data_IF_714605237510
#
_entry.id   IF_714605237510
#
_cell.length_a   1.000
_cell.length_b   1.000
_cell.length_c   1.000
_cell.angle_alpha   90.00
_cell.angle_beta   90.00
_cell.angle_gamma   90.00
#
_symmetry.space_group_name_H-M   'P 1'
#
loop_
_entity.id
_entity.type
_entity.pdbx_description
1 polymer ?
#
# COMPACT_ATOMS: atom_id res chain seq x y z
N UNK A 1 -4.33 2.83 -9.46
CA UNK A 1 -4.58 4.56 -9.47
C UNK A 1 -5.26 4.98 -7.96
N UNK A 2 -4.59 5.70 -7.61
CA UNK A 2 -5.27 6.79 -6.24
C UNK A 2 -5.43 7.72 -6.56
N UNK A 3 -5.16 9.13 -7.72
CA UNK A 3 -5.46 9.60 -8.32
C UNK A 3 -5.78 9.84 -9.66
N UNK A 4 -6.14 10.95 -10.51
CA UNK A 4 -6.12 10.65 -11.94
C UNK A 4 -5.26 10.05 -12.74
N UNK A 5 -3.58 10.13 -12.27
CA UNK A 5 -2.72 10.20 -12.99
C UNK A 5 -1.63 9.70 -11.95
N UNK A 6 -2.11 9.25 -10.49
CA UNK A 6 -1.05 8.92 -9.68
C UNK A 6 -1.69 7.13 -9.75
N UNK A 7 -0.29 6.62 -9.60
CA UNK A 7 -0.47 4.86 -9.45
C UNK A 7 0.43 4.75 -7.57
N UNK A 8 -0.43 4.14 -6.83
CA UNK A 8 0.48 3.92 -5.99
C UNK A 8 1.02 2.27 -5.36
N UNK A 9 2.59 1.87 -5.58
CA UNK A 9 3.00 0.76 -6.00
C UNK A 9 3.64 0.25 -4.73
N UNK A 10 4.58 -0.59 -4.53
CA UNK A 10 6.20 -1.01 -4.24
C UNK A 10 7.08 -0.54 -4.77
N UNK A 11 8.04 0.07 -4.31
CA UNK A 11 8.70 0.67 -4.56
C UNK A 11 10.07 0.18 -5.06
N UNK A 12 10.57 -1.00 -4.74
CA UNK A 12 11.51 -1.80 -5.71
C UNK A 12 10.86 -2.08 -7.00
N UNK A 13 9.83 -2.24 -7.07
CA UNK A 13 9.27 -2.58 -8.50
C UNK A 13 9.91 -1.35 -9.31
N UNK A 14 10.77 -0.41 -8.70
CA UNK A 14 11.07 0.76 -9.62
C UNK A 14 12.76 1.19 -9.47
N UNK A 15 13.45 0.47 -8.33
CA UNK A 15 14.37 0.62 -8.45
C UNK A 15 15.75 0.44 -8.99
N UNK A 16 15.19 -0.29 -10.71
CA UNK A 16 15.78 -0.59 -11.54
C UNK A 16 15.48 0.07 -12.86
N UNK A 17 13.84 0.72 -12.96
CA UNK A 17 12.86 1.43 -14.10
C UNK A 17 13.22 2.51 -14.47
N UNK A 18 13.93 2.90 -15.31
CA UNK A 18 14.20 4.32 -16.19
C UNK A 18 12.76 4.58 -16.79
N UNK A 19 11.75 3.52 -17.60
CA UNK A 19 10.62 3.74 -18.40
C UNK A 19 10.18 2.18 -18.24
N UNK A 20 8.68 2.49 -17.99
CA UNK A 20 7.78 0.99 -17.59
C UNK A 20 6.55 1.27 -17.95
N UNK A 21 5.52 -0.08 -18.32
CA UNK A 21 4.47 0.21 -18.42
C UNK A 21 3.52 -0.13 -16.87
N UNK A 22 2.32 0.27 -16.95
CA UNK A 22 1.08 -0.40 -16.44
C UNK A 22 0.44 -0.93 -17.31
N UNK A 23 -0.76 -2.57 -16.86
CA UNK A 23 -1.45 -3.02 -17.49
C UNK A 23 -2.94 -2.75 -16.40
N UNK A 24 -3.95 -2.31 -16.97
CA UNK A 24 -5.26 -2.69 -16.71
C UNK A 24 -6.21 -3.51 -17.35
N UNK A 25 -6.63 -4.58 -16.86
CA UNK A 25 -7.35 -6.03 -17.62
C UNK A 25 -8.67 -4.77 -16.91
N UNK A 26 -9.31 -5.15 -18.74
CA UNK A 26 -10.51 -4.85 -18.59
C UNK A 26 -12.18 -5.78 -19.28
N UNK A 27 -12.91 -5.61 -18.35
CA UNK A 27 -14.26 -6.44 -18.85
C UNK A 27 -15.85 -5.41 -18.73
N UNK A 28 -16.21 -5.59 -19.88
CA UNK A 28 -17.09 -5.17 -20.75
C UNK A 28 -18.39 -5.66 -20.01
N UNK A 29 -19.11 -5.22 -18.55
CA UNK A 29 -20.06 -5.97 -18.33
C UNK A 29 -21.38 -6.16 -19.43
N UNK A 30 -21.45 -5.15 -20.20
CA UNK A 30 -22.87 -5.57 -21.22
C UNK A 30 -22.23 -6.44 -22.35
N UNK A 31 -21.82 -6.79 -22.65
CA UNK A 31 -21.07 -7.63 -23.84
C UNK A 31 -21.71 -9.09 -23.48
N UNK A 32 -22.48 -9.91 -24.50
CA UNK A 32 -23.04 -10.95 -24.28
C UNK A 32 -21.64 -11.68 -24.39
N UNK A 33 -20.86 -11.59 -24.79
CA UNK A 33 -19.20 -12.34 -24.61
C UNK A 33 -18.45 -11.66 -23.82
N UNK A 34 -18.04 -12.63 -22.74
CA UNK A 34 -16.66 -12.63 -21.90
C UNK A 34 -15.73 -12.49 -22.32
N UNK A 35 -15.21 -11.24 -22.69
CA UNK A 35 -14.05 -10.57 -23.14
C UNK A 35 -13.15 -10.21 -22.39
N UNK A 36 -11.77 -10.38 -21.67
CA UNK A 36 -10.74 -9.92 -21.25
C UNK A 36 -10.01 -8.65 -22.09
N UNK A 37 -9.97 -7.57 -21.72
CA UNK A 37 -9.00 -7.10 -22.59
C UNK A 37 -7.56 -6.79 -21.52
N UNK A 38 -7.17 -6.08 -22.27
CA UNK A 38 -5.84 -5.53 -21.74
C UNK A 38 -5.44 -3.91 -22.39
N UNK A 39 -5.37 -3.13 -21.46
CA UNK A 39 -5.15 -1.49 -22.04
C UNK A 39 -3.45 -1.02 -21.15
N UNK A 40 -2.83 -0.68 -22.16
CA UNK A 40 -1.29 -0.66 -21.57
C UNK A 40 -1.44 0.64 -21.51
N UNK A 41 -0.85 1.16 -20.20
CA UNK A 41 -0.31 2.72 -20.47
C UNK A 41 1.44 3.14 -19.75
N UNK A 42 2.11 4.47 -20.07
CA UNK A 42 3.15 4.29 -19.95
C UNK A 42 3.30 5.19 -18.80
N UNK A 43 4.42 4.33 -17.53
CA UNK A 43 4.50 5.18 -16.28
C UNK A 43 5.74 6.12 -17.18
N UNK A 44 5.69 7.39 -16.19
CA UNK A 44 5.90 8.62 -16.39
C UNK A 44 7.26 9.35 -15.30
N UNK A 45 8.27 8.45 -14.64
CA UNK A 45 8.40 8.99 -13.51
C UNK A 45 9.36 10.08 -13.83
N UNK A 46 9.39 10.74 -15.08
CA UNK A 46 10.46 12.31 -15.17
C UNK A 46 8.87 12.89 -15.13
N UNK A 47 8.06 13.02 -15.51
CA UNK A 47 6.66 13.92 -14.57
C UNK A 47 6.92 13.50 -13.57
N UNK A 48 6.51 12.49 -12.74
CA UNK A 48 6.58 12.51 -11.18
C UNK A 48 6.87 11.06 -10.32
N UNK A 49 7.82 11.17 -9.94
CA UNK A 49 7.98 9.92 -8.63
C UNK A 49 8.67 9.79 -7.52
N UNK A 50 7.52 9.80 -6.64
CA UNK A 50 7.92 10.02 -5.00
C UNK A 50 7.64 8.82 -4.43
N UNK A 51 9.28 8.25 -3.93
CA UNK A 51 9.25 7.36 -3.34
C UNK A 51 9.58 7.17 -2.03
N UNK A 52 8.78 6.37 -1.03
CA UNK A 52 9.11 7.06 0.81
C UNK A 52 10.53 7.02 0.92
N UNK A 53 11.11 7.62 1.89
CA UNK A 53 12.13 8.11 1.97
C UNK A 53 12.67 6.86 3.26
N UNK A 54 11.60 6.74 3.69
CA UNK A 54 12.21 4.91 4.77
C UNK A 54 11.75 4.10 3.54
N UNK A 55 12.92 3.13 3.22
CA UNK A 55 13.01 1.79 2.42
C UNK A 55 12.21 0.75 3.13
N UNK A 56 11.74 0.43 4.37
CA UNK A 56 11.14 -0.34 4.82
C UNK A 56 10.09 -0.30 4.75
N UNK A 57 8.88 0.84 4.51
CA UNK A 57 7.86 0.89 3.75
C UNK A 57 7.83 0.36 2.73
N UNK A 58 8.97 0.93 2.14
CA UNK A 58 9.16 0.21 0.62
C UNK A 58 7.54 0.63 -1.02
N UNK A 59 7.32 1.73 -0.42
CA UNK A 59 6.18 2.46 -1.16
C UNK A 59 6.39 3.53 -2.14
N UNK A 60 5.77 4.16 -3.46
CA UNK A 60 6.05 4.95 -4.13
C UNK A 60 5.02 5.63 -4.91
N UNK A 61 4.78 6.45 -5.43
CA UNK A 61 4.03 7.17 -6.05
C UNK A 61 4.34 8.05 -7.37
N UNK A 62 4.05 6.87 -8.48
CA UNK A 62 4.48 7.25 -9.57
C UNK A 62 3.29 7.86 -11.17
N UNK A 63 3.57 8.64 -11.52
CA UNK A 63 2.94 9.33 -12.84
C UNK A 63 2.45 8.71 -13.91
N UNK A 64 1.48 8.57 -14.19
CA UNK A 64 1.06 7.37 -15.56
C UNK A 64 0.61 8.19 -16.50
N UNK A 65 0.97 7.86 -17.67
CA UNK A 65 0.54 8.73 -19.51
C UNK A 65 -0.81 8.44 -18.72
N UNK A 66 -1.49 9.71 -19.62
CA UNK A 66 -3.31 10.17 -19.70
C UNK A 66 -3.73 9.47 -20.77
N UNK A 67 -2.89 8.96 -21.47
CA UNK A 67 -3.24 7.97 -22.96
C UNK A 67 -2.86 7.12 -22.54
N UNK A 68 -3.20 5.54 -22.97
CA UNK A 68 -2.57 4.43 -23.67
C UNK A 68 -1.65 4.43 -24.56
N UNK A 69 -0.37 3.54 -24.48
CA UNK A 69 0.49 3.02 -25.56
C UNK A 69 0.19 3.43 -26.82
N UNK A 70 -1.52 2.71 -27.12
CA UNK A 70 -1.54 2.77 -28.45
C UNK A 70 -1.96 4.23 -28.90
N UNK A 71 -2.39 4.90 -28.07
CA UNK A 71 -3.40 6.20 -27.80
C UNK A 71 -4.48 6.19 -28.40
N UNK A 72 -5.27 5.10 -27.87
CA UNK A 72 -6.53 4.65 -28.28
C UNK A 72 -7.75 4.88 -26.73
N UNK A 73 -7.20 5.00 -25.74
CA UNK A 73 -8.04 4.73 -24.23
C UNK A 73 -7.17 6.04 -23.44
N UNK A 74 -8.22 6.62 -22.52
CA UNK A 74 -7.72 7.74 -21.63
C UNK A 74 -7.80 6.83 -20.06
N UNK A 75 -6.85 7.32 -19.74
CA UNK A 75 -6.65 6.80 -18.23
C UNK A 75 -8.00 7.19 -17.42
N UNK A 76 -8.47 8.32 -17.88
CA UNK A 76 -9.95 8.58 -17.21
C UNK A 76 -11.01 7.45 -17.41
N UNK A 77 -10.49 6.49 -18.47
CA UNK A 77 -11.74 5.52 -18.59
C UNK A 77 -11.23 4.04 -17.50
N UNK A 78 -10.37 4.48 -17.09
CA UNK A 78 -9.94 3.48 -16.11
C UNK A 78 -10.22 3.53 -14.77
N UNK A 79 -10.36 4.92 -14.45
CA UNK A 79 -10.60 5.14 -12.84
C UNK A 79 -9.37 5.41 -11.99
N UNK A 80 -10.10 6.10 -10.58
CA UNK A 80 -9.20 5.62 -9.12
C UNK A 80 -9.71 5.59 -8.35
N UNK A 81 -9.13 4.93 -7.35
CA UNK A 81 -10.08 4.91 -5.71
C UNK A 81 -10.25 6.15 -5.10
N UNK A 82 -11.30 6.15 -5.17
CA UNK A 82 -12.07 7.48 -4.15
C UNK A 82 -12.41 7.80 -2.91
N UNK A 83 -12.25 6.49 -2.15
CA UNK A 83 -12.01 6.60 -0.84
C UNK A 83 -11.58 5.65 -0.35
N UNK A 84 -10.87 6.73 0.70
CA UNK A 84 -9.32 6.16 1.19
C UNK A 84 -10.15 6.13 2.90
N UNK A 85 -9.88 4.74 3.66
CA UNK A 85 -10.27 4.33 5.13
C UNK A 85 -9.69 3.78 5.74
N UNK A 86 -9.23 4.39 6.84
CA UNK A 86 -7.92 3.43 7.90
C UNK A 86 -9.30 2.48 8.47
N UNK A 87 -9.41 0.88 8.22
CA UNK A 87 -10.12 0.45 8.91
C UNK A 87 -9.27 -1.13 9.51
N UNK A 88 -8.99 -0.72 10.64
CA UNK A 88 -7.61 -1.55 11.20
C UNK A 88 -7.86 -2.57 12.68
N UNK A 89 -9.86 -2.66 12.37
CA UNK A 89 -9.92 -3.93 13.70
C UNK A 89 -9.28 -5.03 12.84
N UNK A 90 -9.00 -5.85 13.97
CA UNK A 90 -8.81 -7.73 14.09
C UNK A 90 -10.48 -7.85 13.73
N UNK A 91 -10.35 -8.98 12.85
CA UNK A 91 -11.43 -9.50 12.34
C UNK A 91 -12.21 -8.48 10.75
N UNK A 92 -11.97 -7.12 10.70
CA UNK A 92 -11.64 -6.67 9.55
C UNK A 92 -11.52 -7.52 8.41
N UNK A 93 -12.22 -7.68 7.02
CA UNK A 93 -11.77 -7.72 6.10
C UNK A 93 -10.42 -6.93 5.09
N UNK A 94 -9.72 -8.06 3.99
CA UNK A 94 -9.03 -7.54 3.70
C UNK A 94 -8.94 -8.03 1.89
N UNK A 95 -9.48 -7.33 1.39
CA UNK A 95 -9.72 -8.08 -0.18
C UNK A 95 -8.56 -7.48 -0.85
N UNK A 96 -7.52 -8.32 -1.35
CA UNK A 96 -6.85 -8.29 -2.02
C UNK A 96 -6.95 -7.97 -3.80
N UNK A 97 -7.00 -6.74 -4.54
CA UNK A 97 -6.75 -7.36 -5.71
C UNK A 97 -5.52 -7.45 -6.30
N UNK A 98 -4.78 -8.58 -6.97
CA UNK A 98 -3.91 -8.66 -7.15
C UNK A 98 -2.81 -9.49 -8.01
N UNK A 99 -2.02 -9.35 -9.24
CA UNK A 99 -1.34 -9.80 -9.82
C UNK A 99 -0.23 -11.39 -9.69
N UNK A 100 -1.10 -12.36 -9.02
CA UNK A 100 0.06 -13.51 -8.46
C UNK A 100 0.71 -14.05 -9.91
N UNK A 101 2.38 -14.03 -9.43
CA UNK A 101 3.33 -14.62 -10.56
C UNK A 101 3.57 -13.61 -11.69
N UNK A 102 3.03 -12.26 -11.31
CA UNK A 102 2.28 -11.75 -12.35
C UNK A 102 1.78 -12.12 -13.52
N UNK A 103 1.15 -12.93 -13.30
CA UNK A 103 -0.31 -13.34 -14.07
C UNK A 103 -1.81 -12.94 -14.09
N UNK A 104 -2.53 -12.93 -14.58
CA UNK A 104 -3.98 -12.48 -14.71
C UNK A 104 -4.25 -11.28 -13.42
N UNK A 105 -5.21 -10.56 -13.11
CA UNK A 105 -5.92 -10.19 -12.20
C UNK A 105 -6.70 -11.32 -11.33
N UNK A 106 -6.34 -11.47 -10.12
CA UNK A 106 -7.00 -11.99 -9.24
C UNK A 106 -7.38 -11.60 -8.06
N UNK A 107 -8.64 -11.95 -7.34
CA UNK A 107 -9.34 -11.42 -6.26
C UNK A 107 -9.11 -12.35 -5.17
N UNK A 108 -9.04 -12.13 -4.24
CA UNK A 108 -8.94 -13.10 -2.76
C UNK A 108 -10.41 -12.36 -1.93
N UNK A 109 -11.28 -13.18 -2.13
CA UNK A 109 -12.14 -12.99 -1.21
C UNK A 109 -12.65 -13.50 -0.03
N UNK A 110 -11.54 -14.76 1.05
CA UNK A 110 -12.09 -16.22 1.60
C UNK A 110 -10.38 -16.02 2.16
N UNK A 111 -10.95 -15.86 3.65
CA UNK A 111 -9.48 -15.88 4.59
C UNK A 111 -8.69 -15.02 4.57
N UNK A 112 -9.37 -13.51 4.52
CA UNK A 112 -9.10 -12.39 4.36
C UNK A 112 -8.89 -11.29 5.26
N UNK A 113 -9.04 -11.86 6.53
CA UNK A 113 -9.02 -10.92 7.89
C UNK A 113 -7.99 -10.18 8.26
N UNK A 114 -8.12 -9.34 9.00
CA UNK A 114 -6.99 -8.55 10.00
C UNK A 114 -6.73 -9.66 11.14
N UNK A 115 -5.73 -9.80 11.09
CA UNK A 115 -5.21 -11.12 12.68
C UNK A 115 -5.27 -9.83 13.76
N UNK A 116 -3.95 -9.47 13.95
CA UNK A 116 -3.52 -8.87 15.02
C UNK A 116 -3.04 -7.44 14.50
N UNK A 117 -3.20 -5.93 14.95
CA UNK A 117 -2.96 -4.87 14.55
C UNK A 117 -1.51 -4.37 16.10
N UNK A 118 -1.16 -5.30 16.80
CA UNK A 118 -0.19 -4.79 17.97
C UNK A 118 0.75 -5.45 17.77
N UNK A 119 1.78 -5.14 18.59
CA UNK A 119 3.20 -5.58 18.29
C UNK A 119 3.42 -6.77 19.70
N UNK A 120 2.57 -7.46 20.09
CA UNK A 120 2.66 -8.83 20.53
C UNK A 120 2.89 -10.01 19.63
N UNK A 121 2.17 -9.19 18.21
CA UNK A 121 2.93 -10.53 17.15
C UNK A 121 3.66 -10.17 16.22
N UNK A 122 4.86 -9.32 17.33
CA UNK A 122 6.31 -9.29 16.44
C UNK A 122 7.13 -10.40 17.27
N UNK A 123 6.42 -10.60 18.84
CA UNK A 123 7.04 -11.38 19.62
C UNK A 123 7.48 -12.65 18.99
N UNK A 124 7.17 -12.90 17.77
CA UNK A 124 7.23 -14.63 17.21
C UNK A 124 8.67 -14.67 16.58
N UNK A 125 8.94 -13.33 16.35
CA UNK A 125 9.77 -12.98 15.27
C UNK A 125 11.37 -12.39 15.89
N UNK A 126 12.42 -12.69 15.52
CA UNK A 126 13.48 -12.61 16.15
C UNK A 126 14.11 -11.12 16.55
N UNK A 127 14.58 -10.68 17.01
CA UNK A 127 15.10 -9.21 17.14
C UNK A 127 15.44 -8.32 16.20
N UNK A 128 15.81 -8.94 15.46
CA UNK A 128 16.66 -8.29 13.87
C UNK A 128 15.15 -8.23 13.22
N UNK A 129 14.31 -9.21 12.74
CA UNK A 129 13.39 -8.93 12.03
C UNK A 129 12.50 -7.61 13.16
N UNK A 130 12.56 -8.22 14.14
CA UNK A 130 11.48 -7.16 14.81
C UNK A 130 12.03 -5.85 15.11
N UNK A 131 13.51 -5.28 14.79
CA UNK A 131 13.80 -3.77 14.74
C UNK A 131 13.84 -3.48 13.14
N UNK A 132 13.85 -4.26 12.57
CA UNK A 132 13.42 -3.86 10.91
C UNK A 132 12.03 -3.65 10.57
N UNK A 133 11.27 -4.25 11.62
CA UNK A 133 10.48 -3.48 11.11
C UNK A 133 9.26 -2.82 11.88
N UNK A 134 9.83 -2.43 13.00
CA UNK A 134 9.64 -1.30 14.33
C UNK A 134 10.37 -0.20 13.12
N UNK A 135 9.36 0.63 12.11
CA UNK A 135 9.84 1.65 11.42
C UNK A 135 9.84 2.19 12.99
N UNK A 136 10.66 3.48 12.99
CA UNK A 136 11.38 4.72 13.01
C UNK A 136 10.34 5.28 14.15
N UNK A 137 9.71 4.78 15.32
CA UNK A 137 8.97 5.19 16.50
C UNK A 137 9.81 6.10 17.44
N UNK A 138 10.40 6.89 16.36
CA UNK A 138 11.27 8.15 16.76
C UNK A 138 10.43 9.23 16.23
N UNK A 139 9.04 9.00 16.08
CA UNK A 139 8.71 10.29 15.62
C UNK A 139 8.57 11.39 16.76
N UNK A 140 9.62 12.12 16.53
CA UNK A 140 9.60 13.76 17.19
C UNK A 140 9.46 13.94 18.65
N UNK A 141 9.44 13.19 19.62
CA UNK A 141 9.08 13.45 20.93
C UNK A 141 10.28 14.06 21.92
N UNK A 142 11.69 14.35 21.11
CA UNK A 142 12.50 15.24 21.53
C UNK A 142 12.64 16.64 21.44
N UNK A 143 11.75 17.29 20.54
CA UNK A 143 11.15 18.58 20.59
C UNK A 143 10.02 19.35 20.80
N UNK A 144 10.06 18.97 22.85
CA UNK A 144 9.41 20.23 23.74
C UNK A 144 9.33 19.29 25.08
N UNK A 145 10.11 18.50 25.30
CA UNK A 145 9.85 18.39 26.92
C UNK A 145 10.01 19.67 27.62
N UNK A 146 9.26 20.63 28.38
CA UNK A 146 9.06 21.76 29.46
C UNK A 146 9.55 20.90 30.65
N UNK A 147 11.18 21.41 31.08
CA UNK A 147 11.49 20.86 32.14
C UNK A 147 10.77 20.44 34.10
N UNK A 148 9.22 20.72 33.28
CA UNK A 148 8.71 20.57 34.59
C UNK A 148 7.16 19.81 33.97
N UNK A 149 7.00 19.03 34.22
CA UNK A 149 5.94 17.82 34.19
C UNK A 149 6.01 16.51 34.59
N UNK A 150 5.35 15.77 35.76
CA UNK A 150 5.39 14.86 36.71
C UNK A 150 5.21 13.59 35.37
N UNK A 151 5.47 12.69 35.66
CA UNK A 151 5.18 11.45 34.50
C UNK A 151 4.02 10.70 34.66
N UNK A 152 3.20 10.62 33.90
CA UNK A 152 1.99 9.98 34.17
C UNK A 152 1.90 9.07 33.26
N UNK A 153 2.33 7.83 33.28
CA UNK A 153 2.53 6.46 32.67
C UNK A 153 1.52 6.45 31.56
N UNK A 154 1.31 7.25 30.56
CA UNK A 154 0.14 7.15 29.25
C UNK A 154 0.41 5.64 28.66
N UNK A 155 -0.26 5.09 28.46
CA UNK A 155 -0.47 3.67 27.51
C UNK A 155 -0.36 3.90 26.37
N UNK A 156 1.27 4.26 25.88
CA UNK A 156 1.22 4.67 24.45
C UNK A 156 1.01 3.71 23.28
N UNK A 157 -0.27 3.65 22.72
CA UNK A 157 -0.56 2.51 21.52
C UNK A 157 0.60 2.88 20.47
N UNK A 158 1.61 2.41 20.28
CA UNK A 158 2.21 2.71 19.06
C UNK A 158 1.19 2.07 18.13
N UNK A 159 1.06 2.99 16.96
CA UNK A 159 0.30 3.01 15.79
C UNK A 159 1.83 2.26 14.78
N UNK A 160 1.82 1.45 14.99
CA UNK A 160 2.65 0.49 13.65
C UNK A 160 2.19 0.92 12.40
N UNK A 161 3.15 1.04 11.35
CA UNK A 161 2.38 1.47 9.91
C UNK A 161 2.19 0.15 8.88
N UNK A 162 1.92 -0.81 9.81
CA UNK A 162 1.69 -2.22 9.20
C UNK A 162 0.60 -3.07 9.71
N UNK A 163 -0.55 -2.83 9.00
CA UNK A 163 -1.44 -4.16 9.25
C UNK A 163 -1.19 -5.73 9.12
N UNK A 164 -1.58 -6.49 9.66
CA UNK A 164 -1.46 -8.03 9.30
C UNK A 164 -2.58 -8.74 9.06
N UNK A 165 -3.03 -9.32 7.97
CA UNK A 165 -3.91 -10.21 7.27
C UNK A 165 -3.51 -11.73 7.04
N UNK A 166 -4.50 -12.27 7.17
CA UNK A 166 -4.48 -13.60 6.23
C UNK A 166 -4.97 -13.18 4.72
N UNK A 167 -4.27 -13.80 3.49
CA UNK A 167 -4.84 -13.80 2.06
C UNK A 167 -3.76 -14.88 1.49
N UNK A 168 -4.49 -15.48 0.69
CA UNK A 168 -3.47 -16.53 -0.53
C UNK A 168 -2.87 -15.25 -1.82
N UNK A 169 -1.41 -15.09 -1.15
CA UNK A 169 -0.72 -13.94 -2.11
C UNK A 169 0.59 -14.93 -2.59
N UNK A 170 1.35 -14.78 -3.71
CA UNK A 170 2.71 -15.39 -4.17
C UNK A 170 2.81 -14.05 -4.74
N UNK A 171 4.45 -14.75 -4.94
CA UNK A 171 5.36 -13.58 -5.72
C UNK A 171 4.90 -12.78 -6.75
N UNK A 172 4.85 -11.57 -6.79
CA UNK A 172 3.79 -10.55 -8.05
C UNK A 172 2.97 -9.94 -7.32
N UNK A 173 2.49 -10.37 -6.03
CA UNK A 173 1.53 -9.60 -5.05
C UNK A 173 1.95 -8.12 -4.66
N UNK A 174 3.23 -7.87 -4.47
CA UNK A 174 3.88 -6.44 -3.75
C UNK A 174 3.00 -5.46 -4.89
N UNK A 175 3.04 -4.68 -3.52
CA UNK A 175 2.25 -3.52 -4.23
C UNK A 175 0.80 -3.39 -4.60
N UNK A 176 0.10 -4.53 -4.61
CA UNK A 176 -1.24 -4.60 -4.57
C UNK A 176 -2.34 -3.76 -3.43
N UNK A 177 -3.16 -3.46 -4.10
CA UNK A 177 -4.41 -2.35 -3.28
C UNK A 177 -4.67 -3.92 -1.82
N UNK A 178 -5.36 -2.96 -1.20
CA UNK A 178 -6.18 -3.80 -0.02
C UNK A 178 -7.13 -2.92 0.18
N UNK A 179 -8.40 -3.65 0.29
CA UNK A 179 -9.99 -2.93 0.37
C UNK A 179 -10.44 -3.92 1.54
N UNK A 180 -11.05 -2.57 2.51
CA UNK A 180 -12.18 -3.48 3.12
C UNK A 180 -13.59 -4.09 2.44
N UNK A 181 -14.42 -4.57 3.27
CA UNK A 181 -15.45 -4.91 2.53
C UNK A 181 -16.79 -3.86 2.15
N UNK A 182 -15.98 -2.73 1.90
CA UNK A 182 -16.77 -1.61 1.33
C UNK A 182 -16.43 -0.75 0.08
N UNK A 183 -15.01 -1.63 -0.04
CA UNK A 183 -14.15 -1.19 -1.17
C UNK A 183 -13.50 -0.08 -1.05
N UNK A 184 -13.25 0.59 0.28
CA UNK A 184 -12.77 1.54 0.15
C UNK A 184 -11.14 1.35 0.84
N UNK A 185 -10.20 1.96 0.09
CA UNK A 185 -8.42 1.15 0.32
C UNK A 185 -8.08 1.50 1.38
N UNK A 186 -7.63 0.27 2.25
CA UNK A 186 -7.40 0.30 3.27
C UNK A 186 -5.63 0.13 3.57
N UNK A 187 -5.18 0.27 2.86
CA UNK A 187 -3.35 0.29 2.50
C UNK A 187 -3.02 -0.80 1.16
N UNK A 188 -1.93 -1.49 1.06
CA UNK A 188 -1.10 -1.61 0.14
C UNK A 188 -0.18 -3.04 0.76
N UNK A 189 -0.35 -4.24 0.09
CA UNK A 189 0.39 -5.52 0.39
C UNK A 189 2.04 -5.27 0.08
N UNK A 190 2.51 -5.25 1.12
CA UNK A 190 4.18 -5.30 1.05
C UNK A 190 4.76 -6.57 0.83
N UNK A 191 4.28 -7.55 2.09
CA UNK A 191 4.76 -8.74 2.01
C UNK A 191 4.40 -10.32 2.46
N UNK A 192 4.86 -11.44 2.42
CA UNK A 192 4.52 -12.49 3.35
C UNK A 192 5.18 -12.53 4.62
N UNK A 193 4.72 -12.47 5.59
CA UNK A 193 5.59 -13.01 6.67
C UNK A 193 5.91 -14.63 6.69
N UNK A 194 7.20 -14.95 7.03
CA UNK A 194 7.51 -16.19 7.13
C UNK A 194 8.07 -16.79 8.41
N UNK A 195 8.33 -17.98 8.76
CA UNK A 195 9.30 -17.83 10.21
C UNK A 195 9.99 -19.30 9.64
N UNK A 196 11.28 -19.46 9.58
CA UNK A 196 11.70 -20.67 9.65
C UNK A 196 11.85 -21.95 10.23
N UNK A 197 11.78 -23.04 10.02
CA UNK A 197 11.05 -24.25 10.84
C UNK A 197 12.55 -24.60 11.44
N UNK A 198 12.95 -24.40 12.60
CA UNK A 198 13.89 -24.66 13.48
C UNK A 198 14.34 -26.09 13.61
N UNK A 199 13.44 -26.68 13.56
CA UNK A 199 13.55 -28.63 12.96
C UNK A 199 13.45 -28.75 11.97
N UNK A 200 13.61 -28.22 11.05
CA UNK A 200 13.71 -28.39 9.26
C UNK A 200 13.89 -27.80 8.69
N UNK A 201 15.61 -27.30 8.65
CA UNK A 201 16.07 -26.38 7.73
C UNK A 201 15.70 -26.23 6.09
N UNK A 202 15.37 -25.05 5.57
CA UNK A 202 14.66 -24.83 4.35
C UNK A 202 12.96 -24.98 4.15
N UNK A 203 12.80 -25.52 5.60
CA UNK A 203 11.12 -25.80 5.43
C UNK A 203 10.53 -24.15 6.05
N UNK A 204 9.60 -23.29 5.76
CA UNK A 204 9.13 -22.28 6.26
C UNK A 204 7.70 -22.44 6.54
N UNK A 205 6.90 -21.72 7.56
CA UNK A 205 5.93 -21.74 7.97
C UNK A 205 5.30 -19.94 7.81
N UNK A 206 4.63 -20.12 7.01
CA UNK A 206 3.77 -18.63 6.35
C UNK A 206 3.07 -18.30 8.00
N UNK A 207 2.88 -17.31 8.21
CA UNK A 207 1.95 -16.65 9.27
C UNK A 207 1.22 -15.76 9.25
N UNK A 208 1.24 -14.82 8.25
CA UNK A 208 0.28 -13.51 7.77
C UNK A 208 1.04 -12.82 6.76
N UNK A 209 0.19 -11.83 5.60
CA UNK A 209 0.68 -11.01 4.99
C UNK A 209 1.30 -9.92 5.77
N UNK A 210 1.81 -8.91 5.27
CA UNK A 210 1.46 -8.07 5.57
C UNK A 210 1.56 -6.48 4.65
N UNK A 211 0.70 -5.38 5.42
CA UNK A 211 0.67 -4.56 4.72
C UNK A 211 0.68 -3.05 5.50
N UNK A 212 1.04 -2.00 4.49
CA UNK A 212 1.20 -0.69 4.68
C UNK A 212 -0.08 0.24 5.00
N UNK A 213 -0.12 0.42 5.95
CA UNK A 213 -1.70 0.92 6.50
C UNK A 213 -1.63 2.41 5.61
N UNK A 214 -2.89 2.52 4.79
CA UNK A 214 -2.98 3.49 3.31
C UNK A 214 -3.08 5.39 4.56
N UNK A 215 -3.34 5.14 5.63
CA UNK A 215 -3.10 6.26 6.54
C UNK A 215 -1.41 6.70 6.59
N UNK A 216 -0.48 6.20 6.72
CA UNK A 216 0.43 6.26 6.82
C UNK A 216 1.01 6.64 5.68
N UNK A 217 0.57 6.28 4.32
CA UNK A 217 0.92 6.79 2.97
C UNK A 217 0.41 8.45 2.91
N UNK A 218 -0.66 8.47 3.43
CA UNK A 218 -1.80 9.62 2.93
C UNK A 218 -0.71 10.85 3.79
N UNK A 219 0.03 10.43 5.25
CA UNK A 219 0.07 11.51 6.31
C UNK A 219 1.84 11.69 5.39
N UNK A 220 2.56 10.52 4.86
CA UNK A 220 3.74 10.87 4.42
C UNK A 220 3.63 11.91 3.20
N UNK A 221 2.90 11.58 2.29
CA UNK A 221 2.06 12.24 1.10
C UNK A 221 2.24 13.84 1.16
N UNK A 222 1.11 13.90 2.16
CA UNK A 222 0.92 15.28 2.59
C UNK A 222 2.11 15.74 3.18
N UNK A 223 2.63 15.42 3.93
CA UNK A 223 4.16 15.90 4.42
C UNK A 223 5.32 16.18 3.39
N UNK A 224 5.33 15.74 2.71
CA UNK A 224 6.39 15.83 1.43
C UNK A 224 5.64 16.61 0.57
N UNK A 225 4.46 16.98 0.00
CA UNK A 225 4.21 17.44 -1.14
C UNK A 225 3.85 18.83 -0.80
N UNK A 226 3.46 18.61 0.76
CA UNK A 226 2.99 20.69 0.70
C UNK A 226 1.58 21.03 0.33
N UNK A 227 1.71 22.02 0.77
CA UNK A 227 0.59 23.27 0.28
C UNK A 227 1.19 24.16 -0.81
N UNK A 228 2.79 23.79 -1.05
CA UNK A 228 3.05 24.94 -1.34
C UNK A 228 2.59 25.70 -2.70
N UNK A 229 2.20 24.80 -3.66
CA UNK A 229 2.04 24.78 -4.79
C UNK A 229 0.26 24.60 -5.29
N UNK A 230 0.03 25.22 -6.11
CA UNK A 230 -1.59 24.62 -6.74
C UNK A 230 -1.47 23.50 -7.13
N UNK A 231 -0.93 22.81 -8.20
CA UNK A 231 -0.35 21.51 -8.43
C UNK A 231 -0.68 20.63 -7.14
N UNK A 232 0.27 20.85 -6.01
CA UNK A 232 0.09 20.07 -5.02
C UNK A 232 -1.01 20.02 -4.34
N UNK A 233 -1.73 21.37 -4.19
CA UNK A 233 -2.73 21.14 -3.64
C UNK A 233 -4.00 20.25 -4.53
N UNK A 234 -4.37 20.42 -5.42
CA UNK A 234 -4.80 19.30 -6.34
C UNK A 234 -4.88 18.13 -6.29
N UNK A 235 -3.45 17.41 -6.56
CA UNK A 235 -3.38 16.23 -6.03
C UNK A 235 -3.56 15.70 -4.53
N UNK A 236 -3.21 16.54 -3.86
CA UNK A 236 -3.92 16.25 -2.63
C UNK A 236 -5.34 15.93 -2.15
N UNK A 237 -5.89 16.78 -2.80
CA UNK A 237 -7.58 17.21 -3.33
C UNK A 237 -8.22 15.69 -3.86
N UNK A 238 -7.34 15.33 -5.20
CA UNK A 238 -7.58 14.19 -5.64
C UNK A 238 -7.49 12.48 -4.78
N UNK A 239 -6.29 12.98 -3.70
CA UNK A 239 -5.83 11.43 -3.28
C UNK A 239 -6.79 11.26 -1.60
N UNK A 240 -7.18 12.58 -1.51
CA UNK A 240 -7.58 12.59 -0.06
C UNK A 240 -9.56 12.70 -0.03
N UNK A 241 -10.20 13.03 -1.25
CA UNK A 241 -11.15 12.85 -1.41
C UNK A 241 -12.28 13.22 -0.18
N UNK A 242 -12.93 14.46 0.21
CA UNK A 242 -13.32 14.89 0.96
C UNK A 242 -12.81 15.19 2.12
N UNK A 243 -13.27 16.97 2.62
CA UNK A 243 -12.83 17.54 3.77
C UNK A 243 -11.22 17.15 4.17
N UNK A 244 -10.54 18.10 3.83
CA UNK A 244 -9.82 19.08 4.64
C UNK A 244 -10.64 19.68 5.83
#
# INVERSE_FOLDING_TARGET
MVSKRLLLTASHVFKFCKKGEVRFERIDPHSSVYKMTEVIFNLEPGTFFLPHPDSTLDVALIAVSEKSHDGKSRLSDVGYCKRVISSERPGTRVNIIQFPQNSNQMVVLRQNQILHSDERFLKIFDNAFVEHHRYKVHHDAAKKRSWFSSSKKDNCSYNLPFFRYNADTQAGSSGSPCFDDMWNLTGIHHCALRVDNEQRPGVFKYIANEGVKIDVIIEWAKNELGENSSYNRELLGELFGGNL
#
